data_IF_242491492085
#
_entry.id   IF_242491492085
#
_cell.length_a   1.000
_cell.length_b   1.000
_cell.length_c   1.000
_cell.angle_alpha   90.00
_cell.angle_beta   90.00
_cell.angle_gamma   90.00
#
_symmetry.space_group_name_H-M   'P 1'
#
loop_
_entity.id
_entity.type
_entity.pdbx_description
1 polymer ?
#
# COMPACT_ATOMS: atom_id res chain seq x y z
N UNK A 1 -5.67 -3.26 7.71
CA UNK A 1 -6.11 -4.01 6.29
C UNK A 1 -4.93 -4.77 6.14
N UNK A 2 -5.25 -5.94 5.65
CA UNK A 2 -4.35 -6.78 4.90
C UNK A 2 -4.18 -6.56 3.49
N UNK A 3 -3.02 -6.12 2.71
CA UNK A 3 -3.12 -6.45 1.14
C UNK A 3 -2.78 -7.46 0.99
N UNK A 4 -4.14 -8.55 0.38
CA UNK A 4 -3.85 -9.84 -0.19
C UNK A 4 -3.59 -9.80 -1.57
N UNK A 5 -2.00 -9.88 -1.58
CA UNK A 5 -1.25 -9.99 -3.02
C UNK A 5 -1.59 -11.23 -3.97
N UNK A 6 -2.35 -12.40 -2.98
CA UNK A 6 -2.41 -13.48 -3.55
C UNK A 6 -3.91 -14.11 -4.07
N UNK A 7 -4.38 -12.50 -4.58
CA UNK A 7 -6.64 -12.87 -4.15
C UNK A 7 -6.13 -13.10 -5.45
N UNK A 8 -7.31 -14.35 -6.01
CA UNK A 8 -7.07 -15.08 -7.12
C UNK A 8 -7.92 -14.35 -8.23
N UNK A 9 -8.75 -13.05 -7.45
CA UNK A 9 -9.17 -11.54 -8.50
C UNK A 9 -8.56 -10.60 -8.86
N UNK A 10 -7.24 -11.24 -8.22
CA UNK A 10 -6.50 -9.67 -8.42
C UNK A 10 -5.77 -9.48 -9.64
N UNK A 11 -6.21 -8.35 -10.68
CA UNK A 11 -5.73 -8.52 -12.06
C UNK A 11 -3.95 -8.29 -11.89
N UNK A 12 -3.93 -9.04 -13.36
CA UNK A 12 -2.29 -9.28 -13.30
C UNK A 12 -1.53 -7.96 -13.34
N UNK A 13 -1.63 -6.69 -13.89
CA UNK A 13 -1.05 -5.34 -14.00
C UNK A 13 -1.00 -5.00 -12.61
N UNK A 14 -2.06 -5.34 -11.43
CA UNK A 14 -1.93 -5.06 -10.13
C UNK A 14 -0.73 -5.53 -9.53
N UNK A 15 -0.61 -7.32 -9.69
CA UNK A 15 0.39 -7.68 -9.31
C UNK A 15 2.01 -7.14 -9.98
N UNK A 16 1.94 -6.91 -11.04
CA UNK A 16 3.00 -6.57 -11.85
C UNK A 16 3.38 -5.12 -11.25
N UNK A 17 2.82 -4.15 -10.48
CA UNK A 17 2.77 -3.14 -10.05
C UNK A 17 3.48 -2.89 -8.54
N UNK A 18 3.38 -4.53 -7.98
CA UNK A 18 3.74 -4.44 -7.07
C UNK A 18 5.30 -4.73 -6.60
N UNK A 19 6.07 -4.17 -5.85
CA UNK A 19 7.56 -4.17 -5.68
C UNK A 19 8.24 -5.16 -5.21
N UNK A 20 9.16 -5.80 -5.46
CA UNK A 20 9.85 -6.46 -4.70
C UNK A 20 10.45 -6.42 -2.66
N UNK A 21 10.64 -5.39 -2.66
CA UNK A 21 11.20 -4.82 -1.42
C UNK A 21 9.58 -4.86 -0.23
N UNK A 22 8.51 -4.51 -1.00
CA UNK A 22 7.54 -4.13 -0.77
C UNK A 22 6.55 -5.31 -0.12
N UNK A 23 7.03 -6.47 -1.27
CA UNK A 23 6.35 -7.99 -1.12
C UNK A 23 7.12 -8.69 0.34
N UNK A 24 8.65 -8.40 0.13
CA UNK A 24 9.63 -8.80 1.08
C UNK A 24 9.45 -8.42 2.81
N UNK A 25 8.77 -7.10 3.07
CA UNK A 25 8.45 -6.91 4.52
C UNK A 25 6.56 -7.39 4.81
N UNK A 26 5.56 -7.15 3.44
CA UNK A 26 4.95 -7.77 3.62
C UNK A 26 4.76 -9.29 3.81
N UNK A 27 5.81 -10.30 3.26
CA UNK A 27 5.63 -11.52 3.62
C UNK A 27 6.59 -12.06 4.92
N UNK A 28 7.37 -11.43 4.92
CA UNK A 28 8.11 -11.43 6.45
C UNK A 28 7.36 -11.20 7.29
N UNK A 29 6.70 -10.42 8.02
CA UNK A 29 5.97 -9.42 8.82
C UNK A 29 4.95 -9.54 9.01
N UNK A 30 3.86 -9.95 7.95
CA UNK A 30 2.54 -9.75 7.73
C UNK A 30 1.73 -11.02 7.53
N UNK A 31 1.11 -11.77 7.77
CA UNK A 31 -0.09 -12.27 7.77
C UNK A 31 -2.09 -12.37 7.73
N UNK A 32 -2.55 -12.61 6.96
CA UNK A 32 -4.11 -12.56 7.15
C UNK A 32 -4.61 -11.82 8.08
N UNK A 33 -4.02 -12.46 9.18
CA UNK A 33 -4.44 -12.53 10.54
C UNK A 33 -3.79 -11.44 11.34
N UNK A 34 -2.30 -11.23 10.90
CA UNK A 34 -1.80 -10.16 11.54
C UNK A 34 -0.80 -9.86 11.09
N UNK A 35 -1.43 -7.79 10.55
CA UNK A 35 -0.64 -7.40 9.90
C UNK A 35 -0.02 -5.70 10.30
N UNK A 36 1.43 -5.45 9.94
CA UNK A 36 2.40 -4.49 10.61
C UNK A 36 2.07 -3.53 9.43
N UNK A 37 2.62 -2.29 10.65
CA UNK A 37 2.59 -1.24 9.45
C UNK A 37 3.76 -1.04 7.95
N UNK A 38 4.40 -1.80 8.41
CA UNK A 38 5.51 -2.29 6.76
C UNK A 38 4.85 -2.71 5.98
N UNK A 39 3.28 -2.85 6.09
CA UNK A 39 2.87 -3.41 4.72
C UNK A 39 2.28 -2.01 4.04
N UNK A 40 1.70 -1.13 4.77
CA UNK A 40 1.70 0.47 4.09
C UNK A 40 2.01 0.95 2.26
N UNK A 41 3.49 0.30 2.20
CA UNK A 41 3.69 0.19 1.04
C UNK A 41 3.33 -0.46 -0.21
N UNK A 42 2.84 -1.60 0.64
CA UNK A 42 2.22 -2.55 -0.80
C UNK A 42 0.81 -2.41 -1.00
N UNK A 43 0.27 -1.61 -0.19
CA UNK A 43 -1.03 -1.29 -0.21
C UNK A 43 -1.17 0.56 -0.87
N UNK A 44 0.15 1.15 -0.78
CA UNK A 44 -0.15 2.07 -1.68
C UNK A 44 -0.05 1.77 -3.20
N UNK A 45 1.30 0.74 -3.48
CA UNK A 45 1.31 0.25 -5.03
C UNK A 45 -0.12 -0.60 -5.78
N UNK A 46 -0.69 -1.34 -4.63
CA UNK A 46 -1.91 -1.91 -5.00
C UNK A 46 -2.77 -1.02 -6.10
N UNK A 47 -3.13 -0.08 -5.15
CA UNK A 47 -4.19 1.20 -4.91
C UNK A 47 -3.47 1.99 -6.12
N UNK A 48 -2.20 2.33 -6.01
CA UNK A 48 -1.31 3.04 -7.88
C UNK A 48 -2.05 2.15 -8.82
N UNK A 49 -1.63 1.23 -8.52
CA UNK A 49 -1.41 0.42 -9.84
C UNK A 49 -3.27 0.23 -10.39
N UNK A 50 -4.21 0.33 -9.68
CA UNK A 50 -5.48 -0.09 -9.82
C UNK A 50 -6.07 1.58 -10.25
N UNK A 51 -5.40 2.34 -10.16
CA UNK A 51 -5.82 4.08 -10.40
C UNK A 51 -4.81 4.52 -11.59
N UNK A 52 -3.61 3.40 -12.01
CA UNK A 52 -3.07 3.87 -13.18
C UNK A 52 -2.51 5.13 -12.59
N UNK A 53 -1.76 5.30 -11.51
CA UNK A 53 -0.93 5.98 -11.00
C UNK A 53 0.18 5.89 -10.63
N UNK A 54 1.42 6.57 -10.57
CA UNK A 54 2.51 6.49 -9.87
C UNK A 54 2.37 6.24 -8.38
N UNK A 55 3.04 5.56 -7.61
CA UNK A 55 3.06 5.00 -5.97
C UNK A 55 3.16 5.74 -5.09
N UNK A 56 3.92 7.08 -5.53
CA UNK A 56 4.86 8.84 -4.83
C UNK A 56 3.54 9.29 -5.21
N UNK A 57 2.84 9.60 -6.37
CA UNK A 57 1.40 10.37 -5.70
C UNK A 57 0.57 10.12 -5.49
N UNK A 58 0.37 8.76 -5.11
CA UNK A 58 -0.60 8.32 -3.88
C UNK A 58 -0.29 8.20 -2.66
N UNK A 59 0.77 8.02 -2.21
CA UNK A 59 1.74 8.52 -0.84
C UNK A 59 1.56 9.65 -0.84
N UNK A 60 2.26 10.41 -1.47
CA UNK A 60 2.20 11.89 -1.12
C UNK A 60 0.20 12.29 -0.95
N UNK A 61 -0.52 12.38 -2.01
CA UNK A 61 -1.96 12.60 -1.59
C UNK A 61 -2.23 12.07 -0.08
N UNK A 62 -1.97 10.50 -0.17
CA UNK A 62 -2.95 10.00 0.93
C UNK A 62 -1.92 10.28 2.09
N UNK A 63 -0.97 11.42 2.16
CA UNK A 63 -0.15 11.51 3.69
C UNK A 63 -0.25 13.19 3.72
N UNK A 64 -1.00 13.98 3.08
CA UNK A 64 -1.18 15.13 2.84
C UNK A 64 -2.64 15.03 3.37
N UNK A 65 -3.33 14.20 2.94
CA UNK A 65 -5.12 14.02 3.72
C UNK A 65 -4.96 13.21 4.85
N UNK A 66 -4.05 12.28 5.60
CA UNK A 66 -3.89 11.96 6.66
C UNK A 66 -3.78 13.61 7.70
N UNK A 67 -2.29 13.83 7.02
CA UNK A 67 -2.30 14.93 7.92
C UNK A 67 -2.94 16.17 8.68
N UNK A 68 -3.84 16.14 7.32
CA UNK A 68 -4.75 17.12 7.67
C UNK A 68 -6.61 16.59 8.40
N UNK A 69 -6.62 15.88 8.09
CA UNK A 69 -7.74 14.86 8.91
C UNK A 69 -7.05 14.71 10.28
N UNK A 70 -6.01 14.26 10.77
CA UNK A 70 -5.66 14.40 12.04
C UNK A 70 -5.13 15.69 12.73
N UNK A 71 -5.16 16.55 12.09
CA UNK A 71 -4.51 17.58 12.14
C UNK A 71 -2.75 18.29 12.85
N UNK A 72 -2.02 17.08 12.13
CA UNK A 72 -0.92 16.83 12.18
C UNK A 72 -0.02 17.76 11.40
N UNK A 73 -0.55 18.86 11.22
CA UNK A 73 -0.05 19.74 9.73
C UNK A 73 0.29 21.22 10.31
N UNK A 74 -0.02 21.37 11.85
CA UNK A 74 -0.31 22.86 12.87
C UNK A 74 1.10 22.02 14.08
N UNK A 75 2.17 22.08 13.62
CA UNK A 75 3.58 21.87 14.92
C UNK A 75 4.19 23.22 14.19
#
# INVERSE_FOLDING_TARGET
MYPNTRASKLPLHVKDGLTERSMTFLHRYCTFQRNEPCSLPAIVEMIAAFMKKKPEEVALATSFNAMKLFGLSKI
#
